data_IF_641371073582
#
_entry.id   IF_641371073582
#
_cell.length_a   1.000
_cell.length_b   1.000
_cell.length_c   1.000
_cell.angle_alpha   90.00
_cell.angle_beta   90.00
_cell.angle_gamma   90.00
#
_symmetry.space_group_name_H-M   'P 1'
#
loop_
_entity.id
_entity.type
_entity.pdbx_description
1 polymer ?
#
# COMPACT_ATOMS: atom_id res chain seq x y z
N UNK A 1 20.71 8.33 0.98
CA UNK A 1 21.85 7.15 0.60
C UNK A 1 22.88 7.51 1.57
N UNK A 2 23.18 8.96 2.10
CA UNK A 2 24.51 8.88 2.68
C UNK A 2 24.29 8.34 4.24
N UNK A 3 22.51 9.07 5.11
CA UNK A 3 22.37 8.23 6.11
C UNK A 3 22.12 7.20 6.41
N UNK A 4 21.75 5.98 5.14
CA UNK A 4 21.42 4.55 4.86
C UNK A 4 22.82 3.65 5.19
N UNK A 5 23.89 4.73 4.59
CA UNK A 5 25.03 3.97 4.38
C UNK A 5 26.17 3.76 5.98
N UNK A 6 25.32 5.02 6.52
CA UNK A 6 25.70 5.34 7.51
C UNK A 6 25.21 4.19 8.82
N UNK A 7 24.10 4.10 8.41
CA UNK A 7 23.11 3.16 9.03
C UNK A 7 23.84 1.72 9.06
N UNK A 8 23.40 1.00 7.49
CA UNK A 8 23.53 -0.41 7.27
C UNK A 8 24.36 -0.10 6.25
N UNK A 9 25.52 -0.15 5.85
CA UNK A 9 26.72 -0.55 4.83
C UNK A 9 25.83 -1.73 4.04
N UNK A 10 25.35 -2.99 4.25
CA UNK A 10 25.15 -4.03 3.58
C UNK A 10 23.73 -3.89 2.88
N UNK A 11 22.74 -3.18 3.79
CA UNK A 11 21.21 -3.00 3.30
C UNK A 11 21.63 -2.05 1.92
N UNK A 12 22.36 -0.80 2.02
CA UNK A 12 23.06 0.30 1.31
C UNK A 12 23.14 -0.50 -0.37
N UNK A 13 24.15 -1.19 -0.17
CA UNK A 13 24.70 -2.25 -1.06
C UNK A 13 23.78 -3.18 -1.84
N UNK A 14 23.09 -3.51 -1.25
CA UNK A 14 21.84 -4.27 -2.01
C UNK A 14 20.69 -3.18 -2.81
N UNK A 15 20.91 -2.16 -1.94
CA UNK A 15 19.99 -0.73 -2.31
C UNK A 15 20.36 -0.34 -4.10
N UNK A 16 21.37 -0.40 -3.55
CA UNK A 16 22.16 0.45 -4.68
C UNK A 16 22.27 -0.14 -5.62
N UNK A 17 22.30 -1.33 -6.11
CA UNK A 17 21.81 -2.59 -7.42
C UNK A 17 20.81 -2.54 -7.97
N UNK A 18 20.04 -2.19 -6.99
CA UNK A 18 18.27 -2.02 -7.40
C UNK A 18 18.39 -0.94 -8.58
N UNK A 19 17.87 -0.74 -9.33
CA UNK A 19 16.97 0.53 -10.22
C UNK A 19 16.51 1.43 -9.38
N UNK A 20 16.68 2.60 -9.57
CA UNK A 20 15.81 3.62 -8.61
C UNK A 20 15.20 3.92 -9.32
N UNK A 21 14.25 3.65 -10.30
CA UNK A 21 12.85 3.45 -10.59
C UNK A 21 11.61 3.32 -9.56
N UNK A 22 12.22 1.72 -8.98
CA UNK A 22 11.38 1.03 -8.40
C UNK A 22 11.42 1.38 -6.48
N UNK A 23 12.43 2.35 -6.02
CA UNK A 23 12.30 2.48 -4.70
C UNK A 23 12.26 4.13 -4.55
N UNK A 24 13.14 4.70 -5.15
CA UNK A 24 13.43 6.27 -5.03
C UNK A 24 12.20 7.48 -5.42
N UNK A 25 11.83 7.69 -4.62
CA UNK A 25 10.37 8.69 -5.11
C UNK A 25 10.96 10.01 -6.19
N UNK A 26 12.42 10.43 -6.34
CA UNK A 26 12.87 11.14 -7.61
C UNK A 26 12.26 10.27 -8.77
N UNK A 27 12.14 9.47 -9.13
CA UNK A 27 11.45 8.64 -10.20
C UNK A 27 10.49 8.21 -10.82
N UNK A 28 9.60 9.27 -9.85
CA UNK A 28 8.10 8.70 -9.95
C UNK A 28 7.41 9.75 -10.60
N UNK A 29 6.65 9.55 -11.58
CA UNK A 29 6.08 10.70 -12.25
C UNK A 29 5.18 11.66 -11.50
N UNK A 30 5.71 12.87 -11.42
CA UNK A 30 5.14 14.36 -10.81
C UNK A 30 3.33 14.11 -10.79
N UNK A 31 2.87 13.65 -12.19
CA UNK A 31 1.48 13.63 -12.67
C UNK A 31 0.98 12.64 -11.85
N UNK A 32 1.45 11.76 -11.21
CA UNK A 32 0.63 10.64 -10.33
C UNK A 32 0.36 11.13 -9.02
N UNK A 33 1.13 12.30 -8.73
CA UNK A 33 0.95 13.03 -7.23
C UNK A 33 -0.51 13.21 -6.61
N UNK A 34 -0.60 11.94 -6.41
CA UNK A 34 -2.36 12.65 -5.01
C UNK A 34 -1.77 11.39 -3.89
N UNK A 35 -1.08 12.56 -3.18
CA UNK A 35 -0.49 11.37 -2.18
C UNK A 35 -1.63 11.84 -1.09
N UNK A 36 -2.78 12.78 -1.42
CA UNK A 36 -4.33 12.65 -0.72
C UNK A 36 -4.98 11.39 -0.82
N UNK A 37 -5.11 10.49 -2.44
CA UNK A 37 -5.72 9.67 -2.85
C UNK A 37 -5.25 8.55 -2.46
N UNK A 38 -3.86 8.28 -2.35
CA UNK A 38 -3.38 6.89 -1.25
C UNK A 38 -3.44 7.29 -0.09
N UNK A 39 -3.82 8.37 0.92
CA UNK A 39 -4.01 8.13 1.88
C UNK A 39 -4.84 8.15 2.57
N UNK A 40 -5.97 8.80 1.29
CA UNK A 40 -7.63 8.72 1.94
C UNK A 40 -7.79 6.72 1.19
N UNK A 41 -7.10 6.14 0.05
CA UNK A 41 -7.63 4.81 0.03
C UNK A 41 -6.84 3.98 1.29
N UNK A 42 -6.24 4.18 1.47
CA UNK A 42 -5.29 3.60 3.02
C UNK A 42 -6.51 3.81 4.33
N UNK A 43 -7.15 4.94 4.09
CA UNK A 43 -7.82 4.87 5.38
C UNK A 43 -9.23 4.90 5.50
N UNK A 44 -9.84 4.73 4.05
CA UNK A 44 -10.92 4.10 3.72
C UNK A 44 -10.90 2.38 3.39
N UNK A 45 -9.87 1.91 3.74
CA UNK A 45 -10.06 0.23 3.39
C UNK A 45 -9.86 0.09 5.05
N UNK A 46 -9.24 1.15 5.55
CA UNK A 46 -9.10 0.59 6.94
C UNK A 46 -10.41 0.82 7.73
N UNK A 47 -11.04 1.86 7.28
CA UNK A 47 -12.51 2.33 8.40
C UNK A 47 -13.67 0.85 7.44
N UNK A 48 -13.30 0.49 6.44
CA UNK A 48 -14.04 -0.73 5.66
C UNK A 48 -13.87 -1.67 6.22
N UNK A 49 -12.64 -2.40 7.00
CA UNK A 49 -12.74 -3.34 7.69
C UNK A 49 -12.67 -3.30 8.99
N UNK A 50 -12.46 -2.12 9.45
CA UNK A 50 -12.47 -2.30 10.99
C UNK A 50 -13.34 -3.52 11.75
N UNK A 51 -14.44 -3.94 11.77
CA UNK A 51 -15.45 -5.06 11.92
C UNK A 51 -14.92 -6.37 11.48
N UNK A 52 -14.27 -6.16 10.79
CA UNK A 52 -13.33 -7.76 10.78
C UNK A 52 -12.36 -8.11 11.11
N UNK A 53 -11.74 -6.86 11.80
CA UNK A 53 -10.57 -7.20 12.34
C UNK A 53 -10.61 -8.40 13.55
N UNK A 54 -11.33 -7.80 14.19
CA UNK A 54 -11.48 -8.21 15.72
C UNK A 54 -12.23 -10.15 15.43
N UNK A 55 -12.11 -10.56 14.18
CA UNK A 55 -12.84 -12.05 13.73
C UNK A 55 -11.73 -12.80 13.45
N UNK A 56 -11.81 -14.30 13.67
CA UNK A 56 -10.91 -15.49 13.18
C UNK A 56 -10.23 -15.32 11.63
N UNK A 57 -9.10 -15.64 10.96
CA UNK A 57 -8.69 -14.94 10.54
C UNK A 57 -9.85 -15.33 8.86
N UNK A 58 -10.00 -16.71 8.77
CA UNK A 58 -10.81 -17.39 7.93
C UNK A 58 -12.30 -16.18 7.58
N UNK A 59 -12.98 -16.06 9.10
CA UNK A 59 -14.09 -15.36 9.08
C UNK A 59 -14.13 -13.78 8.44
N UNK A 60 -12.75 -13.48 8.76
CA UNK A 60 -12.32 -11.70 8.21
C UNK A 60 -11.81 -11.35 6.50
N UNK A 61 -11.92 -12.96 6.17
CA UNK A 61 -10.73 -13.03 4.65
C UNK A 61 -12.29 -12.46 4.02
N UNK A 62 -13.27 -13.91 4.27
CA UNK A 62 -14.54 -14.27 3.71
C UNK A 62 -15.64 -12.63 4.04
N UNK A 63 -15.10 -11.75 4.57
CA UNK A 63 -16.01 -10.44 4.87
C UNK A 63 -15.27 -9.55 4.37
N UNK A 64 -14.02 -9.39 4.14
CA UNK A 64 -13.29 -8.65 2.87
C UNK A 64 -13.79 -8.88 1.37
N UNK A 65 -13.95 -10.36 1.15
CA UNK A 65 -14.03 -10.72 -0.13
C UNK A 65 -15.39 -10.51 -0.50
N UNK A 66 -16.18 -10.45 -0.16
CA UNK A 66 -17.56 -10.20 0.08
C UNK A 66 -17.81 -8.66 0.34
N UNK A 67 -17.35 -7.65 0.53
CA UNK A 67 -16.75 -5.90 0.72
C UNK A 67 -16.38 -6.01 -0.79
N UNK A 68 -16.00 -6.44 -1.52
CA UNK A 68 -15.15 -6.21 -2.69
C UNK A 68 -15.64 -6.50 -3.90
N UNK A 69 -16.89 -7.92 -3.29
CA UNK A 69 -17.86 -8.13 -4.55
C UNK A 69 -18.79 -7.37 -4.79
N UNK A 70 -19.37 -6.73 -3.53
CA UNK A 70 -20.50 -5.72 -3.72
C UNK A 70 -20.50 -4.50 -3.93
N UNK A 71 -18.78 -3.86 -3.90
CA UNK A 71 -18.29 -2.57 -4.61
C UNK A 71 -17.78 -2.79 -6.03
N UNK A 72 -17.50 -3.82 -6.47
CA UNK A 72 -17.34 -4.27 -7.72
C UNK A 72 -18.75 -4.34 -8.74
N UNK A 73 -20.00 -5.01 -7.98
CA UNK A 73 -21.22 -4.89 -8.53
C UNK A 73 -22.11 -3.79 -8.48
N UNK A 74 -21.84 -2.52 -7.36
CA UNK A 74 -22.12 -1.41 -7.73
C UNK A 74 -21.49 -0.35 -8.51
N UNK A 75 -20.53 -0.65 -9.16
CA UNK A 75 -19.57 0.16 -10.00
C UNK A 75 -19.99 -0.45 -11.71
N UNK A 76 -20.95 -1.47 -11.88
CA UNK A 76 -21.27 -2.10 -12.77
C UNK A 76 -22.62 -1.91 -13.46
N UNK A 77 -23.60 -0.99 -12.35
CA UNK A 77 -24.73 -1.02 -12.20
C UNK A 77 -24.68 1.10 -12.19
#
# INVERSE_FOLDING_TARGET
MRKMLELSKPAHDWLVEKDPRHWSMSYFKSHSKCDMLMNNLCEAFNRSIMDARDKPILTMLERIRLYIMLMAGRRVL
#
